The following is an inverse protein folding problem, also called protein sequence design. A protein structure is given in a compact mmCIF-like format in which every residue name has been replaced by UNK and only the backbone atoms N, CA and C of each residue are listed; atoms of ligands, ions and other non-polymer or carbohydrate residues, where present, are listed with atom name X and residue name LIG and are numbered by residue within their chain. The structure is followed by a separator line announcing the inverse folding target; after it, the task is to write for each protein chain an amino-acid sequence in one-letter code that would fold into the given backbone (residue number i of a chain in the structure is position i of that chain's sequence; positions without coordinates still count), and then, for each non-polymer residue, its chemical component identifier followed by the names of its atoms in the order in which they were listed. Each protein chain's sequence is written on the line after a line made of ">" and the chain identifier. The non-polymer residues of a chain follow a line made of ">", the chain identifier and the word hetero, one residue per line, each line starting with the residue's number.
data_IF_807544985864
#
_entry.id   IF_807544985864
#
_cell.length_a   1.000
_cell.length_b   1.000
_cell.length_c   1.000
_cell.angle_alpha   90.00
_cell.angle_beta   90.00
_cell.angle_gamma   90.00
#
_symmetry.space_group_name_H-M   'P 1'
#
loop_
_entity.id
_entity.type
_entity.pdbx_description
1 polymer ?
#
# COMPACT_ATOMS: atom_id res chain seq x y z
N UNK A 1 6.84 15.82 -19.85
CA UNK A 1 6.87 15.34 -18.62
C UNK A 1 5.96 14.27 -18.36
N UNK A 2 4.88 14.26 -18.06
CA UNK A 2 3.70 13.10 -18.01
C UNK A 2 3.32 12.04 -18.54
N UNK A 3 3.83 12.40 -20.12
CA UNK A 3 3.94 11.00 -21.21
C UNK A 3 4.58 10.14 -20.94
N UNK A 4 6.06 10.71 -20.58
CA UNK A 4 6.95 9.62 -20.05
C UNK A 4 7.03 9.12 -19.09
N UNK A 5 6.05 9.28 -18.09
CA UNK A 5 5.21 8.26 -16.50
C UNK A 5 4.25 6.80 -17.04
N UNK A 6 3.23 7.26 -18.65
CA UNK A 6 2.82 6.26 -18.85
C UNK A 6 3.23 4.97 -19.55
N UNK A 7 4.74 4.69 -19.71
CA UNK A 7 4.75 3.88 -20.16
C UNK A 7 6.12 2.80 -19.42
N UNK A 8 6.92 3.31 -17.91
CA UNK A 8 7.85 2.83 -17.52
C UNK A 8 7.71 1.99 -16.44
N UNK A 9 6.60 2.22 -15.65
CA UNK A 9 6.13 0.81 -14.68
C UNK A 9 6.63 -0.30 -14.78
N UNK A 10 7.24 -0.76 -14.08
CA UNK A 10 7.29 -2.32 -14.23
C UNK A 10 7.71 -3.12 -15.31
N UNK A 11 8.14 -1.96 -16.23
CA UNK A 11 8.52 -2.40 -17.40
C UNK A 11 7.49 -3.12 -18.47
N UNK A 12 6.56 -2.52 -18.61
CA UNK A 12 5.06 -3.31 -18.80
C UNK A 12 5.02 -4.65 -18.08
N UNK A 13 5.60 -5.31 -16.91
CA UNK A 13 5.47 -6.18 -16.61
C UNK A 13 4.39 -6.11 -15.64
N UNK A 14 3.52 -7.58 -14.86
CA UNK A 14 2.47 -7.39 -14.02
C UNK A 14 3.36 -7.71 -12.97
N UNK A 15 3.17 -6.63 -11.37
CA UNK A 15 3.72 -6.48 -9.99
C UNK A 15 2.94 -7.90 -9.46
N UNK A 16 3.45 -8.75 -9.05
CA UNK A 16 2.80 -9.55 -7.71
C UNK A 16 3.42 -9.69 -6.39
N UNK A 17 2.71 -10.20 -5.56
CA UNK A 17 3.23 -10.95 -4.40
C UNK A 17 2.53 -11.83 -4.04
N UNK A 18 3.80 -12.69 -3.70
CA UNK A 18 3.71 -14.06 -3.73
C UNK A 18 3.04 -15.05 -2.18
N UNK A 19 2.03 -15.73 -2.40
CA UNK A 19 2.08 -16.17 -0.80
C UNK A 19 2.28 -16.99 -0.21
N UNK A 20 2.93 -16.36 1.07
CA UNK A 20 4.35 -17.68 1.98
C UNK A 20 3.47 -18.82 2.36
N UNK A 21 2.32 -18.53 2.50
CA UNK A 21 1.19 -19.77 2.56
C UNK A 21 1.78 -20.96 1.71
N UNK A 22 1.98 -20.49 0.65
CA UNK A 22 2.17 -21.25 -0.25
C UNK A 22 3.39 -21.96 -1.36
N UNK A 23 4.26 -20.80 -0.92
CA UNK A 23 5.97 -21.17 -0.81
C UNK A 23 6.53 -19.82 -1.24
N UNK A 24 7.52 -19.55 -1.64
CA UNK A 24 8.43 -19.15 -2.09
C UNK A 24 8.14 -18.37 -3.42
N UNK A 25 9.03 -16.54 -3.69
CA UNK A 25 8.49 -15.93 -4.74
C UNK A 25 9.06 -17.04 -6.10
N UNK A 26 10.54 -17.66 -5.51
CA UNK A 26 11.08 -18.34 -6.47
C UNK A 26 10.24 -19.43 -6.83
N UNK A 27 9.72 -20.06 -5.91
CA UNK A 27 8.93 -21.00 -6.62
C UNK A 27 7.56 -20.46 -7.27
N UNK A 28 7.00 -19.55 -6.74
CA UNK A 28 5.97 -18.94 -7.71
C UNK A 28 6.28 -18.74 -8.73
N UNK A 29 7.53 -18.07 -9.29
CA UNK A 29 8.32 -17.95 -10.39
C UNK A 29 8.12 -19.28 -11.40
N UNK A 30 8.75 -20.20 -10.75
CA UNK A 30 8.87 -21.76 -11.48
C UNK A 30 6.93 -21.87 -11.99
N UNK A 31 6.60 -21.91 -11.33
CA UNK A 31 4.58 -22.43 -11.22
C UNK A 31 4.28 -21.52 -12.70
N UNK A 32 4.71 -20.35 -12.05
CA UNK A 32 4.49 -18.98 -13.53
C UNK A 32 4.41 -19.82 -14.79
N UNK A 33 6.34 -20.09 -15.14
CA UNK A 33 6.69 -20.33 -16.11
C UNK A 33 6.01 -21.64 -16.26
N UNK A 34 5.83 -22.49 -15.56
CA UNK A 34 4.85 -23.73 -15.97
C UNK A 34 3.96 -23.57 -16.37
N UNK A 35 3.06 -23.17 -15.86
CA UNK A 35 1.54 -22.17 -16.24
C UNK A 35 1.35 -21.43 -17.29
N UNK A 36 2.37 -21.49 -18.51
CA UNK A 36 2.17 -20.08 -19.58
C UNK A 36 2.72 -18.77 -19.06
N UNK A 37 2.94 -18.37 -18.11
CA UNK A 37 3.69 -16.89 -18.12
C UNK A 37 5.33 -16.73 -19.14
N UNK A 38 4.60 -15.73 -19.50
CA UNK A 38 6.22 -15.74 -20.80
C UNK A 38 7.44 -15.18 -20.56
N UNK A 39 7.40 -14.62 -18.94
CA UNK A 39 8.35 -14.65 -17.86
C UNK A 39 7.92 -14.47 -16.47
N UNK A 40 8.74 -15.07 -15.59
CA UNK A 40 8.86 -14.65 -14.40
C UNK A 40 9.97 -14.54 -13.41
N UNK A 41 10.20 -13.43 -12.50
CA UNK A 41 11.58 -13.00 -11.87
C UNK A 41 10.86 -12.48 -10.81
N UNK A 42 12.04 -12.73 -9.63
CA UNK A 42 11.89 -11.98 -8.59
C UNK A 42 11.91 -10.09 -8.92
N UNK A 43 11.20 -9.46 -8.23
CA UNK A 43 11.09 -7.63 -8.35
C UNK A 43 11.96 -7.42 -7.27
N UNK A 44 11.86 -5.64 -7.47
CA UNK A 44 12.88 -5.32 -6.95
C UNK A 44 13.06 -5.18 -5.06
N UNK A 45 11.33 -4.95 -4.62
CA UNK A 45 10.81 -5.45 -3.46
C UNK A 45 10.71 -6.39 -2.71
N UNK A 46 11.40 -6.71 -1.63
CA UNK A 46 11.22 -8.59 -1.06
C UNK A 46 10.05 -8.96 -1.03
N UNK A 47 10.05 -10.25 -1.61
CA UNK A 47 8.61 -10.86 -1.88
C UNK A 47 7.61 -10.94 -3.26
N UNK A 48 8.49 -9.73 -4.22
CA UNK A 48 7.28 -9.35 -5.05
C UNK A 48 8.22 -9.87 -6.39
N UNK A 49 7.00 -10.41 -7.21
CA UNK A 49 7.60 -10.87 -8.26
C UNK A 49 6.81 -10.25 -9.91
N UNK A 50 7.50 -9.87 -10.58
CA UNK A 50 7.60 -9.75 -11.71
C UNK A 50 7.23 -10.35 -13.35
N UNK A 51 5.99 -10.60 -14.01
CA UNK A 51 5.57 -11.77 -14.40
C UNK A 51 4.68 -11.15 -15.97
N UNK A 52 5.73 -11.68 -16.73
CA UNK A 52 4.36 -11.20 -18.45
C UNK A 52 3.18 -12.50 -18.50
N UNK A 53 2.08 -12.01 -18.40
CA UNK A 53 0.82 -12.89 -19.13
C UNK A 53 0.29 -12.54 -20.19
N UNK A 54 -0.03 -13.53 -21.23
CA UNK A 54 -1.01 -13.32 -22.06
C UNK A 54 -2.26 -12.76 -22.16
N UNK A 55 -2.80 -12.58 -20.73
CA UNK A 55 -4.04 -12.71 -20.71
C UNK A 55 -3.82 -11.56 -19.30
N UNK A 56 -5.19 -11.65 -18.70
CA UNK A 56 -5.19 -11.03 -17.46
C UNK A 56 -4.68 -12.15 -16.26
N UNK A 57 -3.64 -11.84 -15.09
CA UNK A 57 -3.63 -12.66 -14.06
C UNK A 57 -4.69 -13.26 -12.92
N UNK A 58 -5.69 -12.73 -13.46
CA UNK A 58 -7.10 -12.83 -12.72
C UNK A 58 -7.24 -14.35 -13.39
N UNK A 59 -7.40 -14.29 -14.74
CA UNK A 59 -7.53 -15.99 -15.11
C UNK A 59 -6.55 -17.09 -15.28
N UNK A 60 -5.68 -16.15 -14.15
CA UNK A 60 -4.78 -17.68 -14.08
C UNK A 60 -5.39 -18.71 -12.80
N UNK A 61 -5.01 -20.27 -12.89
CA UNK A 61 -5.46 -20.89 -11.88
C UNK A 61 -4.63 -20.69 -10.64
N UNK A 62 -3.48 -20.31 -10.70
CA UNK A 62 -2.31 -20.20 -9.66
C UNK A 62 -3.37 -18.51 -8.88
N UNK A 63 -3.32 -17.53 -9.53
CA UNK A 63 -4.27 -16.34 -9.26
C UNK A 63 -5.95 -17.03 -8.09
N UNK A 64 -6.74 -18.14 -8.78
CA UNK A 64 -7.62 -18.16 -8.32
C UNK A 64 -7.66 -19.51 -7.08
N UNK A 65 -6.50 -20.10 -6.84
CA UNK A 65 -5.89 -20.87 -6.05
C UNK A 65 -5.13 -20.11 -4.75
N UNK A 66 -5.16 -19.14 -4.77
CA UNK A 66 -4.29 -18.07 -3.58
C UNK A 66 -3.22 -17.96 -3.44
N UNK A 67 -1.73 -18.61 -4.78
CA UNK A 67 -0.90 -18.39 -4.92
C UNK A 67 0.14 -17.27 -4.93
N UNK A 68 -0.63 -16.23 -5.29
CA UNK A 68 -0.31 -14.67 -5.00
C UNK A 68 -1.24 -13.47 -5.70
N UNK A 69 -1.32 -12.28 -5.06
CA UNK A 69 -2.25 -11.59 -5.51
C UNK A 69 -1.39 -10.38 -6.32
N UNK A 70 -2.04 -9.58 -7.38
CA UNK A 70 -1.33 -8.19 -7.91
C UNK A 70 -1.41 -7.21 -7.39
N UNK A 71 -0.16 -6.81 -6.81
CA UNK A 71 0.09 -5.37 -6.41
C UNK A 71 1.42 -4.98 -6.73
N UNK A 72 1.41 -3.28 -7.15
CA UNK A 72 2.59 -2.88 -7.31
C UNK A 72 3.60 -2.77 -6.21
N UNK A 73 4.79 -2.91 -6.77
CA UNK A 73 6.36 -2.86 -5.87
C UNK A 73 6.39 -1.31 -5.28
N UNK A 74 6.20 -0.56 -5.49
CA UNK A 74 5.86 0.48 -4.79
C UNK A 74 4.73 0.62 -3.44
N UNK A 75 3.69 0.38 -4.14
CA UNK A 75 2.48 -0.15 -3.16
C UNK A 75 3.16 -1.15 -2.03
N UNK A 76 3.62 -2.46 -2.16
CA UNK A 76 4.30 -3.33 -1.38
C UNK A 76 5.19 -2.91 -0.71
N UNK A 77 5.80 -1.86 -0.65
CA UNK A 77 7.43 -1.31 -0.22
C UNK A 77 6.50 -0.40 1.05
N UNK A 78 5.47 0.45 0.41
CA UNK A 78 4.60 1.00 1.80
C UNK A 78 4.33 0.14 2.74
N UNK A 79 3.62 -0.66 2.65
CA UNK A 79 3.08 -1.99 3.59
C UNK A 79 4.44 -2.66 4.19
N UNK A 80 5.41 -2.73 3.96
CA UNK A 80 6.90 -3.20 4.41
C UNK A 80 7.07 -2.53 5.52
N UNK A 81 6.78 -0.88 5.23
CA UNK A 81 7.67 0.29 6.04
C UNK A 81 6.78 -0.22 7.28
N UNK A 82 5.41 -0.59 7.57
CA UNK A 82 5.13 -0.40 8.67
C UNK A 82 5.84 -1.65 10.14
N UNK A 83 6.14 -2.36 9.18
CA UNK A 83 6.73 -3.34 10.07
C UNK A 83 5.98 -4.03 11.20
N UNK A 84 5.03 -4.43 10.70
CA UNK A 84 3.99 -5.14 11.56
C UNK A 84 4.64 -6.30 11.83
N UNK A 85 4.25 -7.14 13.22
CA UNK A 85 5.11 -7.91 13.69
C UNK A 85 4.14 -9.30 14.40
N UNK A 86 4.15 -10.16 14.49
CA UNK A 86 3.43 -11.76 15.18
C UNK A 86 2.85 -10.91 16.42
N UNK A 87 1.82 -11.16 16.23
CA UNK A 87 0.88 -10.62 17.83
C UNK A 87 0.61 -9.15 17.93
N UNK A 88 1.12 -8.63 17.01
CA UNK A 88 0.29 -6.94 16.89
C UNK A 88 -0.99 -6.72 16.52
N UNK A 89 -1.51 -5.78 17.31
CA UNK A 89 -2.39 -4.93 16.59
C UNK A 89 -2.53 -4.06 15.53
N UNK A 90 -2.92 -4.11 14.17
CA UNK A 90 -2.92 -3.12 13.02
C UNK A 90 -3.80 -2.98 12.63
N UNK A 91 -4.11 -1.72 12.22
CA UNK A 91 -5.27 -0.98 11.32
C UNK A 91 -4.81 -0.42 10.16
N UNK A 92 -5.38 -0.87 9.02
CA UNK A 92 -5.36 -0.04 7.54
C UNK A 92 -6.28 0.43 7.41
N UNK A 93 -6.06 1.79 7.52
CA UNK A 93 -7.61 2.81 7.60
C UNK A 93 -8.28 3.29 5.89
N UNK A 94 -7.80 2.90 4.74
CA UNK A 94 -7.63 2.22 3.62
C UNK A 94 -7.73 1.50 2.71
N UNK A 95 -7.99 0.45 3.13
CA UNK A 95 -7.47 -0.73 2.69
C UNK A 95 -7.75 -1.18 1.24
N UNK A 96 -9.13 -0.92 0.94
CA UNK A 96 -9.33 -1.70 -0.56
C UNK A 96 -8.80 -0.76 -1.43
N UNK A 97 -8.70 -2.12 -2.44
CA UNK A 97 -9.20 -3.73 -2.59
C UNK A 97 -8.42 -4.85 -1.58
N UNK A 98 -7.06 -4.31 -1.10
CA UNK A 98 -6.42 -5.07 0.14
C UNK A 98 -5.72 -5.90 -0.05
N UNK A 99 -4.90 -5.11 -1.39
CA UNK A 99 -3.52 -5.57 -0.92
C UNK A 99 -2.53 -5.93 -0.24
N UNK A 100 -2.54 -4.49 0.27
CA UNK A 100 -1.70 -4.09 1.87
C UNK A 100 -1.90 -4.52 2.66
N UNK A 101 -3.14 -4.90 3.11
CA UNK A 101 -3.83 -5.62 4.16
C UNK A 101 -3.44 -6.98 3.96
N UNK A 102 -2.99 -7.82 2.77
CA UNK A 102 -2.81 -8.91 2.69
C UNK A 102 -1.18 -9.27 2.75
N UNK A 103 -0.27 -8.17 2.32
CA UNK A 103 1.01 -8.16 2.53
C UNK A 103 1.06 -7.90 3.98
N UNK A 104 0.44 -7.03 5.55
CA UNK A 104 0.71 -6.50 6.62
C UNK A 104 0.24 -7.62 7.80
N UNK A 105 -0.80 -8.47 7.13
CA UNK A 105 -1.11 -9.72 7.87
C UNK A 105 -0.22 -11.06 7.43
N UNK A 106 0.86 -10.58 5.73
CA UNK A 106 1.50 -11.97 5.53
C UNK A 106 2.97 -11.43 6.74
N UNK A 107 3.36 -10.27 6.73
CA UNK A 107 4.52 -9.95 7.79
C UNK A 107 4.39 -10.23 9.61
N UNK A 108 3.06 -10.02 9.91
CA UNK A 108 2.83 -10.78 10.86
C UNK A 108 2.25 -12.33 10.99
N UNK A 109 2.86 -12.95 10.31
CA UNK A 109 2.92 -14.44 10.15
C UNK A 109 1.24 -14.91 10.25
N UNK A 110 0.13 -14.48 9.59
CA UNK A 110 -1.14 -14.88 10.21
C UNK A 110 -1.53 -14.85 11.89
N UNK A 111 -0.86 -13.97 12.21
CA UNK A 111 -0.80 -13.87 14.07
C UNK A 111 -1.45 -12.41 14.41
N UNK A 112 -1.68 -12.76 15.45
CA UNK A 112 -2.36 -11.37 16.10
C UNK A 112 -3.79 -10.79 15.53
N UNK A 113 -4.27 -8.97 15.36
CA UNK A 113 -5.40 -9.09 14.83
C UNK A 113 -5.31 -7.65 13.63
N UNK A 114 -5.62 -7.33 12.59
CA UNK A 114 -5.50 -7.31 11.41
C UNK A 114 -6.79 -6.63 11.05
N UNK A 115 -7.09 -5.19 11.37
CA UNK A 115 -8.49 -4.31 10.84
C UNK A 115 -8.18 -3.48 9.73
N UNK A 116 -8.98 -4.19 8.50
CA UNK A 116 -9.19 -3.38 7.25
C UNK A 116 -9.74 -2.79 7.33
N UNK A 117 -10.21 -1.53 7.04
CA UNK A 117 -10.96 -0.40 6.82
C UNK A 117 -11.45 0.54 5.36
N UNK A 118 -12.62 0.42 5.30
CA UNK A 118 -13.17 0.73 4.11
C UNK A 118 -14.36 1.76 3.74
N UNK A 119 -14.45 2.91 3.94
CA UNK A 119 -15.63 3.68 3.92
C UNK A 119 -17.08 2.83 2.90
N UNK A 120 -16.64 2.60 2.26
CA UNK A 120 -17.26 1.49 0.95
C UNK A 120 -18.05 -0.24 1.34
N UNK A 121 -19.34 -0.29 1.44
CA UNK A 121 -19.09 -1.42 1.90
C UNK A 121 -18.74 -2.54 0.72
N UNK A 122 -18.80 -2.13 -0.39
CA UNK A 122 -18.81 -3.03 -2.01
C UNK A 122 -17.33 -2.68 -2.00
N UNK A 123 -16.49 -2.09 -1.24
CA UNK A 123 -15.19 -1.92 -1.21
C UNK A 123 -14.33 -3.36 -0.26
N UNK A 124 -15.04 -3.30 1.14
CA UNK A 124 -15.19 -3.85 1.79
C UNK A 124 -15.27 -5.35 1.33
N UNK A 125 -15.89 -5.42 0.56
CA UNK A 125 -16.42 -6.96 0.13
C UNK A 125 -15.64 -7.80 -1.03
N UNK A 126 -14.36 -6.67 -1.48
CA UNK A 126 -13.35 -6.78 -2.11
C UNK A 126 -12.07 -7.75 -1.34
N UNK A 127 -12.14 -6.74 -0.05
CA UNK A 127 -10.81 -7.36 0.85
C UNK A 127 -11.34 -8.30 0.99
N UNK A 128 -12.86 -8.81 1.96
CA UNK A 128 -13.33 -10.35 2.02
C UNK A 128 -12.72 -11.61 1.25
N UNK A 129 -13.24 -11.36 0.45
CA UNK A 129 -13.06 -11.99 -1.12
C UNK A 129 -11.30 -12.14 -1.31
N UNK A 130 -10.65 -11.04 -1.76
CA UNK A 130 -8.77 -11.59 -1.26
C UNK A 130 -8.44 -11.79 -0.29
N UNK A 131 -8.82 -11.39 1.17
CA UNK A 131 -8.37 -12.62 1.74
C UNK A 131 -9.01 -13.82 2.03
N UNK A 132 -10.35 -14.43 1.73
CA UNK A 132 -10.51 -15.99 1.50
C UNK A 132 -9.84 -16.69 0.40
N UNK A 133 -9.56 -15.87 -0.26
CA UNK A 133 -8.78 -16.30 -1.76
C UNK A 133 -7.27 -16.70 -1.18
N UNK A 134 -6.67 -15.50 -0.67
CA UNK A 134 -5.51 -15.88 -0.25
C UNK A 134 -5.28 -16.79 1.07
N UNK A 135 -6.51 -17.11 1.86
CA UNK A 135 -6.34 -18.36 3.05
C UNK A 135 -6.34 -18.08 4.09
N UNK A 136 -5.64 -16.50 4.74
CA UNK A 136 -5.73 -15.72 6.06
C UNK A 136 -7.04 -15.71 6.74
N UNK A 137 -6.52 -15.66 7.84
CA UNK A 137 -7.89 -16.68 9.61
C UNK A 137 -7.70 -14.69 10.25
N UNK A 138 -6.69 -14.16 10.25
CA UNK A 138 -6.50 -13.27 11.41
C UNK A 138 -6.85 -11.45 10.96
N UNK A 139 -7.48 -11.93 9.52
CA UNK A 139 -7.87 -10.16 9.14
C UNK A 139 -9.58 -9.93 9.57
N UNK A 140 -9.50 -8.98 10.05
CA UNK A 140 -11.09 -8.17 10.16
C UNK A 140 -11.19 -7.19 8.87
N UNK A 141 -12.53 -7.56 7.88
CA UNK A 141 -12.63 -6.51 6.59
C UNK A 141 -14.09 -5.53 7.59
N UNK A 142 -13.63 -4.27 7.57
CA UNK A 142 -14.53 -3.70 8.09
C UNK A 142 -15.18 -1.96 7.65
N UNK A 143 -16.64 -2.17 7.69
CA UNK A 143 -16.70 -0.96 7.04
C UNK A 143 -16.50 0.68 8.21
N UNK A 144 -15.66 1.34 8.07
CA UNK A 144 -15.39 2.57 8.55
C UNK A 144 -15.05 3.73 8.26
N UNK A 145 -15.42 5.13 8.52
CA UNK A 145 -14.76 6.24 7.60
C UNK A 145 -13.84 6.63 8.52
N UNK A 146 -12.84 6.87 7.91
CA UNK A 146 -11.08 7.00 8.52
C UNK A 146 -10.99 8.40 8.70
N UNK A 147 -12.02 9.31 8.30
CA UNK A 147 -12.05 10.55 8.47
C UNK A 147 -12.70 10.66 10.54
N UNK A 148 -13.32 10.02 10.41
CA UNK A 148 -13.88 10.01 11.69
C UNK A 148 -13.40 9.13 12.60
N UNK A 149 -13.48 9.44 14.21
CA UNK A 149 -13.03 8.90 15.66
C UNK A 149 -14.06 7.21 15.16
N UNK A 150 -13.61 6.03 15.36
CA UNK A 150 -14.47 4.60 15.68
C UNK A 150 -13.81 4.25 16.49
N UNK A 151 -15.11 4.58 17.46
CA UNK A 151 -15.04 4.38 19.26
C UNK A 151 -14.89 2.36 18.93
N UNK A 152 -15.16 1.77 18.58
CA UNK A 152 -15.09 -0.06 17.95
C UNK A 152 -14.17 -0.17 17.53
N UNK A 153 -13.00 0.57 16.82
CA UNK A 153 -11.64 0.49 16.41
C UNK A 153 -10.96 0.07 17.76
N UNK A 154 -9.90 -0.63 17.62
CA UNK A 154 -9.20 -0.65 18.83
C UNK A 154 -8.09 0.32 18.77
N UNK A 155 -7.04 0.25 20.05
CA UNK A 155 -5.90 0.63 19.99
C UNK A 155 -4.51 0.02 19.03
N UNK A 156 -3.84 0.52 18.17
CA UNK A 156 -3.22 0.09 17.21
C UNK A 156 -2.22 0.11 17.86
N UNK A 157 -0.86 -1.38 17.35
CA UNK A 157 0.57 -1.13 17.80
C UNK A 157 1.14 -0.09 16.08
N UNK A 158 0.01 -0.80 14.89
CA UNK A 158 0.67 0.07 14.09
C UNK A 158 -0.05 0.14 13.34
N UNK A 159 -0.14 1.61 12.46
CA UNK A 159 -1.41 1.81 11.24
C UNK A 159 -0.89 2.24 9.92
N UNK A 160 -1.46 1.79 9.30
CA UNK A 160 -0.99 1.77 7.40
C UNK A 160 -2.29 2.80 7.05
N UNK A 161 -2.22 4.13 6.39
CA UNK A 161 -2.61 5.10 5.66
C UNK A 161 -2.61 5.63 4.78
N UNK A 162 -2.70 4.12 3.39
CA UNK A 162 -2.60 4.37 2.01
C UNK A 162 -4.03 5.25 1.48
N UNK A 163 -3.72 6.89 1.64
CA UNK A 163 -4.58 7.18 1.21
C UNK A 163 -5.34 7.86 0.54
N UNK A 164 -6.76 8.41 -0.16
CA UNK A 164 -6.76 8.55 -1.22
C UNK A 164 -6.41 9.62 -1.72
N UNK A 165 -6.36 9.62 -2.82
CA UNK A 165 -5.09 11.19 -3.39
C UNK A 165 -5.63 11.15 -4.92
N UNK A 166 -4.67 12.01 -5.50
CA UNK A 166 -4.84 12.22 -7.24
C UNK A 166 -4.60 11.14 -8.19
N UNK A 167 -3.24 10.24 -7.59
CA UNK A 167 -3.36 9.43 -8.42
C UNK A 167 -2.23 9.29 -9.68
N UNK A 168 -1.81 10.81 -9.41
CA UNK A 168 -1.13 11.01 -10.17
C UNK A 168 0.24 10.48 -10.72
N UNK A 169 0.65 9.12 -9.84
CA UNK A 169 2.00 8.61 -10.13
C UNK A 169 1.48 7.18 -10.67
N UNK A 170 0.18 6.92 -10.79
CA UNK A 170 -0.53 5.48 -11.66
C UNK A 170 -0.85 5.70 -12.83
N UNK A 171 -0.61 6.78 -13.31
CA UNK A 171 -1.15 7.03 -15.49
C UNK A 171 -0.60 5.88 -16.10
N UNK A 172 0.54 5.11 -16.13
CA UNK A 172 0.26 3.89 -16.56
C UNK A 172 -1.01 2.47 -16.29
N UNK A 173 -1.03 2.86 -15.03
CA UNK A 173 -2.03 1.84 -15.03
C UNK A 173 -3.11 2.19 -15.00
N UNK A 174 -3.34 3.19 -14.93
CA UNK A 174 -4.73 4.22 -14.63
C UNK A 174 -4.52 5.29 -15.93
N UNK A 175 -4.69 5.68 -16.78
CA UNK A 175 -4.89 6.67 -17.68
C UNK A 175 -5.33 7.46 -18.13
N UNK A 176 -7.29 6.87 -17.14
CA UNK A 176 -8.41 8.07 -17.42
C UNK A 176 -8.00 9.07 -16.10
N UNK A 177 -6.77 8.70 -15.86
CA UNK A 177 -6.68 10.21 -14.32
C UNK A 177 -6.31 11.17 -14.87
N UNK A 178 -5.14 11.40 -16.48
CA UNK A 178 -4.65 12.45 -17.57
C UNK A 178 -5.70 13.07 -17.64
N UNK A 179 -7.28 12.86 -17.74
CA UNK A 179 -8.45 13.22 -18.40
C UNK A 179 -9.58 14.00 -17.01
N UNK A 180 -8.68 13.70 -16.07
CA UNK A 180 -9.69 14.39 -14.91
C UNK A 180 -9.31 15.41 -14.57
N UNK A 181 -9.84 16.53 -14.80
CA UNK A 181 -9.35 17.60 -14.26
C UNK A 181 -9.65 17.98 -12.75
N UNK A 182 -8.63 18.00 -12.40
CA UNK A 182 -8.00 18.31 -10.83
C UNK A 182 -8.90 19.38 -10.60
N UNK A 183 -10.05 19.94 -10.26
CA UNK A 183 -10.36 21.11 -10.14
C UNK A 183 -10.19 21.40 -8.56
N UNK A 184 -9.37 22.61 -8.43
CA UNK A 184 -9.01 23.24 -7.02
C UNK A 184 -9.72 22.53 -5.59
N UNK A 185 -11.18 22.70 -5.58
CA UNK A 185 -11.98 22.64 -4.50
C UNK A 185 -12.10 20.60 -4.61
N UNK A 186 -12.00 20.38 -5.48
CA UNK A 186 -11.68 18.82 -5.02
C UNK A 186 -10.14 18.41 -5.06
N UNK A 187 -9.18 19.06 -5.23
CA UNK A 187 -8.06 18.67 -4.47
C UNK A 187 -8.12 18.90 -3.02
N UNK A 188 -8.52 20.34 -2.72
CA UNK A 188 -8.89 20.73 -1.39
C UNK A 188 -9.41 20.02 -0.45
N UNK A 189 -10.50 19.36 -1.12
CA UNK A 189 -11.51 18.16 -0.48
C UNK A 189 -10.52 16.69 0.00
N UNK A 190 -9.39 16.33 -0.85
CA UNK A 190 -8.72 15.55 -0.77
C UNK A 190 -7.60 15.97 0.44
N UNK A 191 -6.90 16.95 -0.14
CA UNK A 191 -6.07 17.11 1.07
C UNK A 191 -6.72 16.81 2.52
N UNK A 192 -7.98 17.93 2.97
CA UNK A 192 -8.65 18.07 4.09
C UNK A 192 -8.97 16.56 4.59
N UNK A 193 -9.16 15.51 3.40
CA UNK A 193 -9.62 14.20 3.67
C UNK A 193 -8.35 13.71 4.12
N UNK A 194 -7.27 13.74 3.80
CA UNK A 194 -5.94 13.31 4.01
C UNK A 194 -5.41 13.60 5.38
N UNK A 195 -5.46 15.45 5.71
CA UNK A 195 -5.30 14.97 7.09
C UNK A 195 -6.41 14.81 8.41
N UNK A 196 -7.70 14.39 7.97
CA UNK A 196 -8.70 14.56 8.84
C UNK A 196 -8.13 12.59 9.51
N UNK A 197 -8.00 11.55 8.30
CA UNK A 197 -7.43 10.53 8.40
C UNK A 197 -6.33 10.44 8.90
N UNK A 198 -4.91 11.48 8.93
CA UNK A 198 -3.97 11.66 9.41
C UNK A 198 -4.45 11.35 11.21
N UNK A 199 -4.94 12.49 11.17
CA UNK A 199 -5.50 12.68 12.96
C UNK A 199 -6.35 11.74 13.38
N UNK A 200 -6.83 11.13 12.80
CA UNK A 200 -8.09 9.69 13.66
C UNK A 200 -6.91 8.59 13.60
N UNK A 201 -5.62 8.51 12.90
CA UNK A 201 -4.76 7.37 12.84
C UNK A 201 -3.59 7.48 13.96
N UNK A 202 -3.86 9.06 14.46
CA UNK A 202 -2.81 9.64 15.65
C UNK A 202 -3.29 9.41 16.72
N UNK A 203 -5.04 9.50 16.93
CA UNK A 203 -5.61 9.36 17.96
C UNK A 203 -6.09 7.78 17.89
N UNK A 204 -5.71 6.86 17.18
CA UNK A 204 -5.98 5.21 17.24
C UNK A 204 -4.49 4.38 17.71
N UNK A 205 -3.69 5.34 17.61
CA UNK A 205 -1.82 4.29 17.61
C UNK A 205 -1.70 4.75 19.12
N UNK A 206 -1.08 3.57 19.59
CA UNK A 206 -0.26 3.41 20.87
C UNK A 206 0.95 4.17 21.13
N UNK A 207 1.00 4.76 22.57
CA UNK A 207 2.53 5.28 22.19
C UNK A 207 3.31 4.30 22.00
N UNK A 208 4.36 4.58 21.28
CA UNK A 208 5.94 3.74 20.52
C UNK A 208 5.11 3.21 19.30
N UNK A 209 3.89 2.98 19.27
CA UNK A 209 3.70 2.64 17.47
C UNK A 209 4.30 3.11 16.59
N UNK A 210 3.70 2.76 15.53
CA UNK A 210 4.16 3.16 14.22
C UNK A 210 3.28 3.09 13.13
N UNK A 211 2.75 4.75 13.20
CA UNK A 211 1.95 5.14 11.53
C UNK A 211 2.72 5.11 10.31
N UNK A 212 2.53 4.61 8.89
CA UNK A 212 2.98 4.68 7.39
C UNK A 212 1.50 5.39 6.89
N UNK A 213 2.44 6.50 6.45
CA UNK A 213 1.26 7.25 5.24
C UNK A 213 1.83 7.18 4.01
N UNK A 214 0.81 7.00 3.31
CA UNK A 214 1.40 6.79 1.69
C UNK A 214 0.14 6.93 0.82
N UNK A 215 0.54 7.19 -0.47
CA UNK A 215 -0.14 7.34 -1.50
C UNK A 215 0.97 7.42 -3.08
N UNK A 216 -0.40 6.92 -3.84
CA UNK A 216 0.24 6.90 -5.12
C UNK A 216 -0.03 8.28 -5.71
N UNK A 217 0.58 9.25 -5.66
CA UNK A 217 0.37 10.69 -6.23
C UNK A 217 1.99 10.81 -5.89
N UNK A 218 2.91 12.03 -7.08
CA UNK A 218 3.81 13.00 -6.66
C UNK A 218 3.70 14.08 -6.57
N UNK A 219 2.19 14.44 -6.39
CA UNK A 219 1.75 15.74 -5.77
C UNK A 219 2.21 15.87 -4.35
N UNK A 220 3.22 17.30 -4.22
CA UNK A 220 4.02 18.03 -3.18
C UNK A 220 2.90 18.05 -1.99
N UNK A 221 1.95 18.54 -2.85
CA UNK A 221 1.00 19.11 -1.67
C UNK A 221 -0.02 17.90 -0.78
N UNK A 222 -0.15 17.05 -1.51
CA UNK A 222 -0.71 15.38 -0.83
C UNK A 222 0.69 14.72 -0.34
N UNK A 223 1.75 14.84 -0.27
CA UNK A 223 2.90 14.15 0.48
C UNK A 223 3.29 14.74 1.04
N UNK A 224 5.28 15.17 1.13
CA UNK A 224 5.82 16.01 1.90
C UNK A 224 5.33 16.80 2.60
N UNK A 225 3.87 17.52 1.93
CA UNK A 225 3.91 18.95 2.77
C UNK A 225 2.71 18.43 3.76
N UNK A 226 1.99 17.30 3.13
CA UNK A 226 0.71 16.68 4.92
C UNK A 226 1.27 16.06 5.66
N UNK A 227 3.16 15.62 5.86
CA UNK A 227 3.58 14.97 6.43
C UNK A 227 3.91 16.09 7.22
N UNK A 228 4.54 17.13 7.30
CA UNK A 228 5.10 19.15 7.59
C UNK A 228 4.02 19.09 8.15
N UNK A 229 3.13 19.22 7.93
CA UNK A 229 1.48 19.88 8.06
C UNK A 229 1.21 18.95 9.11
N UNK A 230 1.39 17.52 9.49
CA UNK A 230 0.61 16.79 10.61
C UNK A 230 1.60 16.64 11.80
N UNK A 231 3.24 16.73 11.44
CA UNK A 231 4.18 16.85 12.41
C UNK A 231 3.99 18.49 13.62
N UNK A 232 3.34 18.86 12.76
CA UNK A 232 3.12 20.72 13.12
C UNK A 232 1.98 20.63 14.23
N UNK A 233 0.92 19.42 14.10
CA UNK A 233 -0.22 19.47 14.67
C UNK A 233 0.57 18.26 15.81
N UNK A 234 0.89 17.42 15.32
CA UNK A 234 1.35 16.39 16.32
C UNK A 234 2.44 15.71 16.60
N UNK A 235 3.25 16.97 17.80
CA UNK A 235 4.71 17.00 18.30
C UNK A 235 5.22 15.73 18.66
N UNK A 236 3.98 14.66 18.86
CA UNK A 236 4.70 13.37 19.78
C UNK A 236 4.88 12.41 18.46
N UNK A 237 4.86 12.47 17.13
CA UNK A 237 5.30 11.88 16.09
C UNK A 237 6.84 12.75 15.90
N UNK A 238 7.33 11.32 15.10
CA UNK A 238 8.84 11.55 14.23
C UNK A 238 8.66 10.88 13.15
N UNK A 239 9.56 11.33 12.23
CA UNK A 239 9.52 10.34 10.81
C UNK A 239 10.69 9.55 11.30
N UNK A 240 10.46 8.38 10.96
CA UNK A 240 12.05 7.33 11.61
C UNK A 240 12.13 6.72 10.17
N UNK A 241 13.32 6.01 10.06
CA UNK A 241 13.83 5.48 8.89
C UNK A 241 13.05 3.77 8.59
N UNK A 242 12.72 3.50 8.17
CA UNK A 242 12.09 1.94 7.95
C UNK A 242 13.38 0.78 7.77
N UNK A 243 13.35 -0.25 8.26
CA UNK A 243 14.38 -1.34 8.17
C UNK A 243 14.57 -1.72 7.00
N UNK A 244 13.58 -1.64 5.96
CA UNK A 244 13.20 -2.13 4.74
C UNK A 244 13.94 -0.70 3.99
N UNK A 245 15.19 -2.08 2.88
CA UNK A 245 16.18 -1.01 1.93
C UNK A 245 15.35 -0.60 1.02
N UNK A 246 14.94 0.55 0.54
CA UNK A 246 14.57 1.61 -0.59
C UNK A 246 15.10 1.21 -1.44
N UNK A 247 14.55 0.69 -3.00
CA UNK A 247 15.47 0.65 -4.14
C UNK A 247 16.13 1.64 -4.69
N UNK A 248 17.37 1.44 -5.31
CA UNK A 248 18.08 2.11 -5.99
C UNK A 248 17.04 3.18 -7.05
N UNK A 249 17.50 4.73 -7.14
CA UNK A 249 16.37 6.12 -7.50
C UNK A 249 15.33 6.35 -7.03
N UNK A 250 14.69 6.20 -5.58
CA UNK A 250 14.22 6.61 -4.89
C UNK A 250 14.72 7.78 -4.61
N UNK A 251 14.07 8.89 -4.04
CA UNK A 251 14.26 10.38 -3.20
C UNK A 251 13.90 10.08 -2.16
N UNK A 252 14.49 10.31 -1.22
CA UNK A 252 14.54 10.44 0.27
C UNK A 252 14.99 11.91 0.51
N UNK A 253 13.60 12.03 1.07
CA UNK A 253 13.84 13.69 1.87
C UNK A 253 13.08 13.62 4.03
N UNK A 254 12.97 14.71 3.93
CA UNK A 254 13.14 15.03 5.45
C UNK A 254 11.61 14.22 5.84
N UNK A 255 11.08 14.63 5.28
CA UNK A 255 9.25 14.26 4.97
C UNK A 255 8.66 12.56 4.52
N UNK A 256 9.78 12.13 3.92
CA UNK A 256 9.24 10.49 3.41
C UNK A 256 10.41 10.19 2.17
N UNK A 257 9.78 9.12 1.57
CA UNK A 257 10.68 8.65 0.41
C UNK A 257 9.86 8.51 -1.09
N UNK A 258 10.33 9.42 -2.18
CA UNK A 258 9.03 9.15 -3.19
C UNK A 258 10.12 8.45 -4.18
N UNK A 259 9.25 7.77 -5.02
CA UNK A 259 9.27 6.71 -5.81
C UNK A 259 8.87 7.33 -7.50
N UNK A 260 9.55 7.53 -8.43
CA UNK A 260 9.33 8.20 -9.74
C UNK A 260 9.67 7.29 -10.65
N UNK A 261 8.59 7.08 -11.68
CA UNK A 261 8.69 5.51 -12.35
C UNK A 261 10.25 5.60 -13.35
N UNK A 262 10.69 7.29 -13.89
CA UNK A 262 11.21 7.40 -14.82
C UNK A 262 13.11 6.97 -14.23
N UNK A 263 12.73 6.86 -12.90
CA UNK A 263 14.07 7.10 -11.92
C UNK A 263 14.15 5.26 -11.46
N UNK A 264 12.83 4.83 -10.84
CA UNK A 264 12.75 3.51 -9.83
C UNK A 264 12.34 2.49 -10.99
N UNK A 265 11.66 2.90 -12.26
CA UNK A 265 10.99 1.44 -12.68
C UNK A 265 9.53 1.18 -12.20
N UNK A 266 9.39 1.34 -10.49
CA UNK A 266 8.13 1.65 -10.19
C UNK A 266 7.29 1.84 -10.33
N UNK A 267 5.86 2.63 -10.07
CA UNK A 267 5.04 3.34 -9.77
C UNK A 267 5.29 4.46 -9.02
N UNK A 268 5.26 5.47 -9.47
CA UNK A 268 5.07 6.91 -8.54
C UNK A 268 4.28 6.95 -7.46
N UNK A 269 4.89 7.28 -6.00
CA UNK A 269 4.52 6.48 -5.04
C UNK A 269 5.17 7.02 -4.02
N UNK A 270 4.70 8.07 -2.89
CA UNK A 270 5.17 8.48 -1.80
C UNK A 270 4.62 7.47 -0.39
N UNK A 271 5.55 7.74 0.66
CA UNK A 271 5.40 6.30 1.88
C UNK A 271 6.20 7.61 2.36
N UNK A 272 5.93 7.87 3.93
CA UNK A 272 6.41 8.14 5.22
C UNK A 272 5.90 7.24 6.70
N UNK A 273 7.37 6.86 7.14
CA UNK A 273 6.66 6.01 8.55
C UNK A 273 7.24 6.54 9.69
N UNK A 274 6.54 7.22 10.09
CA UNK A 274 6.66 7.82 11.33
C UNK A 274 6.08 7.10 13.08
N UNK A 275 6.97 7.39 13.85
CA UNK A 275 6.63 6.67 15.03
C UNK A 275 6.31 8.02 16.38
N UNK A 276 4.93 7.51 16.64
CA UNK A 276 4.55 8.21 17.82
C UNK A 276 5.65 7.86 19.22
N UNK A 277 5.83 9.20 19.40
CA UNK A 277 6.85 8.61 21.02
C UNK A 277 6.02 9.02 22.35
N UNK A 278 6.20 8.43 23.44
CA UNK A 278 5.64 8.79 24.36
C UNK A 278 4.82 9.92 24.82
#
# INVERSE_FOLDING_TARGET
>A
MLLGYAHTADGGLTSLRANPLKGTPEALCEKLLASGAKTAAPGLVPGSVLARFEGSPAESGLFRDGYFHVEGQASQLAALCVEAKPGDTVLDLCAAPGGKSLLLIEEMGDEGRLVSCDVSENRVQLIRKAVERMGFAHVEPRVSDGTKADADLPMADAILVDAPCSGLGILAKKPDIRYKTLEKARHDELLATQSSILDTAAALLKAGGRLVYSTCTIDPAENEEQVAAFLARHPEFRVVRPAVAFPDGMTVGEHGALSVPTRTGMDGFFLCAMQKTQ
#
